data_IF_604943849121
#
_entry.id   IF_604943849121
#
_cell.length_a   1.000
_cell.length_b   1.000
_cell.length_c   1.000
_cell.angle_alpha   90.00
_cell.angle_beta   90.00
_cell.angle_gamma   90.00
#
_symmetry.space_group_name_H-M   'P 1'
#
loop_
_entity.id
_entity.type
_entity.pdbx_description
1 polymer ?
#
# COMPACT_ATOMS: atom_id res chain seq x y z
N UNK A 1 20.25 -29.10 -13.79
CA UNK A 1 20.94 -27.76 -14.44
C UNK A 1 21.80 -26.86 -13.48
N UNK A 2 22.29 -26.55 -12.73
CA UNK A 2 22.58 -25.54 -11.60
C UNK A 2 22.23 -24.21 -12.21
N UNK A 3 22.28 -23.84 -13.56
CA UNK A 3 22.03 -22.65 -14.47
C UNK A 3 20.28 -22.43 -14.73
N UNK A 4 20.01 -24.10 -14.67
CA UNK A 4 18.57 -23.48 -14.84
C UNK A 4 17.52 -23.33 -13.88
N UNK A 5 18.58 -23.91 -12.51
CA UNK A 5 17.92 -23.69 -10.97
C UNK A 5 17.91 -22.07 -10.84
N UNK A 6 19.25 -21.29 -11.02
CA UNK A 6 19.19 -20.28 -10.76
C UNK A 6 18.52 -19.38 -11.87
N UNK A 7 18.20 -19.41 -12.96
CA UNK A 7 17.17 -18.87 -13.67
C UNK A 7 16.01 -18.73 -13.03
N UNK A 8 15.90 -20.00 -12.66
CA UNK A 8 14.23 -20.20 -11.86
C UNK A 8 14.24 -19.38 -10.40
N UNK A 9 15.38 -19.45 -9.83
CA UNK A 9 14.94 -18.57 -8.68
C UNK A 9 15.55 -17.16 -8.90
N UNK A 10 15.99 -16.41 -9.82
CA UNK A 10 15.98 -15.22 -10.15
C UNK A 10 14.70 -14.82 -11.01
N UNK A 11 14.14 -15.22 -11.21
CA UNK A 11 12.73 -15.31 -11.95
C UNK A 11 11.66 -15.01 -11.04
N UNK A 12 11.89 -16.01 -9.77
CA UNK A 12 11.14 -15.90 -8.72
C UNK A 12 11.03 -15.04 -7.69
N UNK A 13 12.08 -14.78 -7.90
CA UNK A 13 12.87 -13.54 -6.84
C UNK A 13 12.64 -12.03 -7.41
N UNK A 14 12.17 -11.76 -8.75
CA UNK A 14 11.90 -10.61 -9.55
C UNK A 14 10.62 -10.64 -9.39
N UNK A 15 9.61 -11.73 -9.79
CA UNK A 15 8.25 -11.81 -9.43
C UNK A 15 8.14 -11.17 -7.71
N UNK A 16 8.44 -11.79 -6.93
CA UNK A 16 8.59 -11.20 -5.44
C UNK A 16 8.58 -9.93 -5.12
N UNK A 17 9.90 -9.18 -5.63
CA UNK A 17 10.02 -8.18 -5.50
C UNK A 17 9.16 -7.04 -6.39
N UNK A 18 8.69 -7.23 -7.35
CA UNK A 18 7.37 -7.12 -8.21
C UNK A 18 6.18 -6.47 -7.30
N UNK A 19 5.73 -7.39 -6.74
CA UNK A 19 4.53 -7.91 -5.60
C UNK A 19 4.54 -6.93 -4.42
N UNK A 20 6.12 -7.00 -3.52
CA UNK A 20 5.78 -6.22 -3.04
C UNK A 20 5.95 -4.91 -3.06
N UNK A 21 6.86 -4.46 -4.06
CA UNK A 21 6.42 -3.02 -4.54
C UNK A 21 5.02 -2.56 -5.21
N UNK A 22 4.71 -3.32 -5.48
CA UNK A 22 2.71 -3.09 -5.64
C UNK A 22 2.11 -3.29 -4.30
N UNK A 23 1.99 -3.75 -3.12
CA UNK A 23 2.13 -3.78 -2.06
C UNK A 23 1.79 -2.37 -1.36
N UNK A 24 3.25 -2.04 -1.17
CA UNK A 24 3.60 -0.73 -0.89
C UNK A 24 3.07 0.52 -1.10
N UNK A 25 3.40 0.29 -3.03
CA UNK A 25 2.05 1.13 -3.61
C UNK A 25 0.57 1.59 -3.10
N UNK A 26 -0.08 0.10 -3.11
CA UNK A 26 -1.14 0.33 -2.48
C UNK A 26 -1.64 0.52 -1.28
N UNK A 27 -0.77 0.28 -0.37
CA UNK A 27 -0.62 0.75 1.28
C UNK A 27 -0.09 2.33 1.12
N UNK A 28 0.23 3.00 0.56
CA UNK A 28 0.60 4.45 0.55
C UNK A 28 -0.69 5.22 -0.22
N UNK A 29 -1.09 4.40 -1.05
CA UNK A 29 -2.44 5.09 -1.59
C UNK A 29 -3.61 4.82 -0.99
N UNK A 30 -3.88 4.01 0.32
CA UNK A 30 -4.80 3.82 1.31
C UNK A 30 -4.50 4.80 2.45
N UNK A 31 -3.15 5.19 2.24
CA UNK A 31 -3.31 6.25 3.42
C UNK A 31 -3.29 7.49 3.29
N UNK A 32 -3.20 7.87 1.12
CA UNK A 32 -3.76 9.04 1.08
C UNK A 32 -5.27 9.37 1.34
N UNK A 33 -5.64 8.27 0.69
CA UNK A 33 -7.25 7.86 0.72
C UNK A 33 -7.96 8.39 2.04
N UNK A 34 -7.74 7.44 3.06
CA UNK A 34 -7.42 7.42 4.75
C UNK A 34 -7.76 8.97 4.75
N UNK A 35 -6.30 9.96 4.62
CA UNK A 35 -6.44 11.09 4.35
C UNK A 35 -7.56 12.07 4.02
N UNK A 36 -7.54 11.66 2.97
CA UNK A 36 -8.18 12.71 2.10
C UNK A 36 -9.91 12.85 2.61
N UNK A 37 -9.99 11.23 3.29
CA UNK A 37 -11.60 11.14 3.75
C UNK A 37 -11.65 11.88 5.54
N UNK A 38 -10.53 11.58 5.66
CA UNK A 38 -10.40 12.38 7.35
C UNK A 38 -10.80 13.81 6.58
N UNK A 39 -10.41 14.58 5.82
CA UNK A 39 -10.17 16.37 6.06
C UNK A 39 -11.32 16.08 5.34
N UNK A 40 -12.34 15.45 4.14
CA UNK A 40 -13.80 15.54 4.01
C UNK A 40 -14.46 15.96 5.29
N UNK A 41 -14.29 14.68 5.75
CA UNK A 41 -15.36 14.62 7.00
C UNK A 41 -14.91 15.56 8.61
N UNK A 42 -13.88 16.21 8.32
CA UNK A 42 -13.23 17.38 9.17
C UNK A 42 -14.33 18.48 8.84
N UNK A 43 -14.03 18.56 7.08
CA UNK A 43 -14.67 19.92 6.74
C UNK A 43 -16.27 19.44 6.90
N UNK A 44 -17.11 18.78 7.00
CA UNK A 44 -18.43 18.81 6.93
C UNK A 44 -18.93 18.51 8.73
N UNK A 45 -18.08 18.39 9.36
CA UNK A 45 -18.31 17.58 10.67
C UNK A 45 -17.28 17.50 11.87
N UNK A 46 -16.67 18.57 12.45
CA UNK A 46 -15.62 18.79 13.28
C UNK A 46 -14.92 17.63 13.98
N UNK A 47 -15.98 17.22 14.58
CA UNK A 47 -16.23 16.06 16.36
C UNK A 47 -16.30 15.32 15.29
N UNK A 48 -16.74 14.40 14.76
CA UNK A 48 -16.97 13.74 13.48
C UNK A 48 -15.28 13.15 12.91
N UNK A 49 -14.68 14.44 12.57
CA UNK A 49 -13.62 14.40 11.79
C UNK A 49 -12.22 13.82 12.69
N UNK A 50 -12.67 14.12 13.69
CA UNK A 50 -11.54 14.20 15.14
C UNK A 50 -11.41 12.45 15.41
N UNK A 51 -12.71 12.05 15.21
CA UNK A 51 -12.96 10.34 15.81
C UNK A 51 -12.43 9.42 14.16
N UNK A 52 -12.44 9.98 13.05
CA UNK A 52 -11.97 9.17 11.79
C UNK A 52 -10.57 9.46 11.81
N UNK A 53 -10.11 10.48 12.05
CA UNK A 53 -8.49 10.93 12.06
C UNK A 53 -7.36 9.99 12.88
N UNK A 54 -8.33 9.72 14.23
CA UNK A 54 -8.15 8.68 15.28
C UNK A 54 -7.98 7.14 15.06
N UNK A 55 -8.78 7.01 14.04
CA UNK A 55 -8.97 5.69 13.40
C UNK A 55 -7.45 5.20 12.52
#
# INVERSE_FOLDING_TARGET
CAEAIERNIDHWTTLRDIMIAEIKLEQKQLGVMTKNLSQFVKSMHPLLGEVVATL
#
